data_IF_058306212784
#
_entry.id   IF_058306212784
#
_cell.length_a   1.000
_cell.length_b   1.000
_cell.length_c   1.000
_cell.angle_alpha   90.00
_cell.angle_beta   90.00
_cell.angle_gamma   90.00
#
_symmetry.space_group_name_H-M   'P 1'
#
loop_
_entity.id
_entity.type
_entity.pdbx_description
1 polymer ?
#
# COMPACT_ATOMS: atom_id res chain seq x y z
N UNK A 1 -31.28 -18.92 -60.14
CA UNK A 1 -30.30 -18.00 -59.00
C UNK A 1 -30.84 -18.00 -58.53
N UNK A 2 -30.38 -18.64 -56.91
CA UNK A 2 -31.49 -18.32 -55.82
C UNK A 2 -31.12 -17.54 -54.97
N UNK A 3 -32.49 -17.00 -54.56
CA UNK A 3 -32.69 -15.53 -54.37
C UNK A 3 -32.01 -14.92 -53.02
N UNK A 4 -31.60 -16.29 -52.06
CA UNK A 4 -30.56 -16.20 -51.11
C UNK A 4 -28.70 -15.91 -51.35
N UNK A 5 -28.86 -16.43 -52.49
CA UNK A 5 -27.24 -15.57 -53.12
C UNK A 5 -27.23 -14.71 -53.17
N UNK A 6 -28.22 -14.20 -54.04
CA UNK A 6 -28.69 -12.10 -54.40
C UNK A 6 -28.57 -11.46 -52.70
N UNK A 7 -29.25 -11.79 -51.67
CA UNK A 7 -29.12 -11.09 -50.53
C UNK A 7 -27.82 -11.26 -50.55
N UNK A 8 -27.71 -12.34 -49.71
CA UNK A 8 -25.97 -12.45 -49.56
C UNK A 8 -24.94 -11.75 -49.97
N UNK A 9 -24.69 -11.14 -51.26
CA UNK A 9 -23.72 -10.33 -51.92
C UNK A 9 -24.71 -8.66 -51.68
N UNK A 10 -25.43 -8.86 -51.84
CA UNK A 10 -25.76 -7.24 -51.27
C UNK A 10 -26.49 -6.67 -50.14
N UNK A 11 -25.97 -7.74 -48.91
CA UNK A 11 -25.86 -7.45 -47.94
C UNK A 11 -24.43 -7.96 -46.97
N UNK A 12 -23.53 -8.29 -47.85
CA UNK A 12 -21.77 -8.43 -47.61
C UNK A 12 -21.25 -7.45 -47.17
N UNK A 13 -21.74 -6.07 -48.17
CA UNK A 13 -20.94 -4.83 -47.81
C UNK A 13 -21.39 -4.07 -46.91
N UNK A 14 -22.52 -4.43 -45.66
CA UNK A 14 -23.09 -4.06 -44.12
C UNK A 14 -22.55 -5.21 -43.57
N UNK A 15 -22.63 -6.21 -43.42
CA UNK A 15 -21.43 -6.97 -42.78
C UNK A 15 -20.44 -6.84 -42.20
N UNK A 16 -19.38 -6.58 -43.45
CA UNK A 16 -18.29 -6.01 -43.25
C UNK A 16 -18.01 -5.03 -42.10
N UNK A 17 -19.40 -3.78 -42.76
CA UNK A 17 -18.84 -2.09 -42.43
C UNK A 17 -19.53 -2.56 -40.79
N UNK A 18 -20.30 -3.34 -40.06
CA UNK A 18 -20.66 -3.72 -38.82
C UNK A 18 -19.75 -4.15 -38.34
N UNK A 19 -18.97 -5.46 -39.17
CA UNK A 19 -17.74 -6.10 -38.35
C UNK A 19 -16.43 -5.32 -38.11
N UNK A 20 -16.41 -4.04 -39.07
CA UNK A 20 -14.97 -3.28 -38.97
C UNK A 20 -15.61 -2.22 -37.82
N UNK A 21 -16.68 -1.46 -37.36
CA UNK A 21 -17.32 -0.63 -36.55
C UNK A 21 -17.14 -1.65 -34.87
N UNK A 22 -17.15 -2.96 -34.89
CA UNK A 22 -17.53 -3.84 -33.59
C UNK A 22 -15.61 -3.96 -33.43
N UNK A 23 -14.69 -4.23 -34.51
CA UNK A 23 -13.23 -4.34 -34.00
C UNK A 23 -12.63 -2.73 -33.79
N UNK A 24 -13.38 -1.49 -34.17
CA UNK A 24 -12.57 0.00 -33.80
C UNK A 24 -13.59 0.44 -32.82
N UNK A 25 -14.88 -0.25 -31.98
CA UNK A 25 -15.52 -0.43 -30.88
C UNK A 25 -14.64 -1.12 -29.51
N UNK A 26 -13.85 -2.27 -30.19
CA UNK A 26 -13.39 -2.78 -29.16
C UNK A 26 -11.91 -2.62 -29.04
N UNK A 27 -11.02 -1.81 -29.92
CA UNK A 27 -9.66 -1.26 -29.94
C UNK A 27 -9.93 -0.07 -29.27
N UNK A 28 -11.17 0.59 -29.03
CA UNK A 28 -11.56 1.99 -28.39
C UNK A 28 -11.39 1.45 -26.96
N UNK A 29 -12.33 0.22 -26.55
CA UNK A 29 -12.21 0.07 -25.02
C UNK A 29 -11.11 -0.67 -24.69
N UNK A 30 -10.69 -1.14 -25.28
CA UNK A 30 -8.58 -1.77 -25.15
C UNK A 30 -8.03 -0.28 -24.67
N UNK A 31 -7.77 0.71 -25.38
CA UNK A 31 -7.29 1.40 -25.86
C UNK A 31 -8.15 2.67 -24.07
N UNK A 32 -9.18 2.86 -23.65
CA UNK A 32 -9.56 3.37 -22.70
C UNK A 32 -9.00 2.75 -21.35
N UNK A 33 -8.83 1.07 -21.20
CA UNK A 33 -8.63 0.18 -20.27
C UNK A 33 -7.07 0.81 -19.72
N UNK A 34 -6.48 0.47 -21.16
CA UNK A 34 -4.85 1.02 -20.94
C UNK A 34 -4.23 1.79 -20.63
N UNK A 35 -5.33 2.87 -20.95
CA UNK A 35 -5.20 4.39 -20.63
C UNK A 35 -5.34 4.48 -18.73
N UNK A 36 -6.59 3.96 -18.37
CA UNK A 36 -6.49 3.71 -16.87
C UNK A 36 -5.54 2.67 -16.39
N UNK A 37 -5.04 2.12 -16.75
CA UNK A 37 -3.78 1.03 -16.29
C UNK A 37 -2.89 2.42 -15.75
N UNK A 38 -2.26 3.10 -17.05
CA UNK A 38 -1.02 3.59 -16.76
C UNK A 38 -1.47 5.05 -15.89
N UNK A 39 -2.74 5.66 -16.32
CA UNK A 39 -2.84 6.36 -14.14
C UNK A 39 -3.23 5.93 -13.31
N UNK A 40 -3.56 4.38 -12.79
CA UNK A 40 -3.46 3.75 -11.81
C UNK A 40 -2.28 3.57 -11.51
N UNK A 41 -1.05 3.25 -12.27
CA UNK A 41 0.14 2.63 -12.41
C UNK A 41 1.04 4.37 -11.87
N UNK A 42 0.54 5.70 -12.30
CA UNK A 42 0.85 6.54 -11.66
C UNK A 42 0.36 7.58 -10.08
N UNK A 43 -1.09 7.25 -10.06
CA UNK A 43 -0.96 7.23 -8.37
C UNK A 43 -0.87 5.89 -7.73
N UNK A 44 -0.12 4.94 -8.08
CA UNK A 44 0.57 4.15 -7.29
C UNK A 44 2.02 4.63 -7.08
N UNK A 45 2.72 5.51 -7.57
CA UNK A 45 4.04 6.01 -7.60
C UNK A 45 3.76 7.32 -6.64
N UNK A 46 2.59 7.95 -6.78
CA UNK A 46 2.26 9.48 -6.00
C UNK A 46 2.18 8.80 -4.20
N UNK A 47 1.52 7.68 -4.21
CA UNK A 47 1.02 6.79 -3.35
C UNK A 47 2.53 6.49 -2.44
N UNK A 48 3.46 5.77 -2.83
CA UNK A 48 4.85 5.25 -2.71
C UNK A 48 5.58 6.29 -2.20
N UNK A 49 5.86 7.30 -3.01
CA UNK A 49 6.17 8.95 -2.65
C UNK A 49 6.00 9.39 -1.44
N UNK A 50 4.73 9.45 -1.45
CA UNK A 50 3.95 9.86 -0.20
C UNK A 50 4.26 9.24 0.77
N UNK A 51 3.70 7.53 0.72
CA UNK A 51 4.29 6.48 1.75
C UNK A 51 5.56 6.73 1.85
N UNK A 52 6.44 7.03 1.44
CA UNK A 52 8.24 7.19 1.82
C UNK A 52 8.63 8.18 3.01
N UNK A 53 7.77 9.71 2.91
CA UNK A 53 7.86 11.11 3.54
C UNK A 53 6.81 10.33 4.60
N UNK A 54 6.10 9.73 5.11
CA UNK A 54 5.02 9.58 6.03
C UNK A 54 5.97 8.31 7.22
N UNK A 55 5.41 9.25 8.47
CA UNK A 55 6.44 8.56 9.44
C UNK A 55 6.33 7.01 9.61
N UNK A 56 7.77 6.06 10.31
CA UNK A 56 7.64 4.41 10.18
C UNK A 56 6.74 3.41 10.36
N UNK A 57 5.58 4.29 11.66
CA UNK A 57 4.22 3.52 12.21
C UNK A 57 3.27 3.31 10.87
N UNK A 58 3.28 3.99 9.85
CA UNK A 58 1.92 3.71 8.97
C UNK A 58 2.45 3.10 7.98
N UNK A 59 4.15 3.33 7.56
CA UNK A 59 4.60 3.00 6.50
C UNK A 59 4.51 1.26 6.19
N UNK A 60 4.74 0.66 6.93
CA UNK A 60 4.66 -1.13 7.00
C UNK A 60 3.25 -1.94 5.79
N UNK A 61 2.16 -1.01 6.93
CA UNK A 61 0.91 -1.24 6.22
C UNK A 61 0.25 -0.56 4.84
N UNK A 62 1.51 0.08 4.83
CA UNK A 62 0.67 0.95 3.15
C UNK A 62 1.93 0.53 2.25
N UNK A 63 2.58 -0.57 2.59
CA UNK A 63 3.69 -0.83 1.97
C UNK A 63 3.27 -1.75 1.26
N UNK A 64 2.53 -2.83 2.11
CA UNK A 64 1.90 -4.10 2.02
C UNK A 64 0.55 -4.11 1.51
N UNK A 65 -0.14 -2.95 1.15
CA UNK A 65 -1.30 -2.54 0.68
C UNK A 65 -1.04 -2.36 -0.62
N UNK A 66 0.31 -1.38 -0.76
CA UNK A 66 0.67 -1.41 -2.11
C UNK A 66 1.48 -2.46 -3.05
N UNK A 67 2.01 -3.33 -2.25
CA UNK A 67 2.50 -4.51 -2.86
C UNK A 67 1.04 -5.43 -3.53
N UNK A 68 0.40 -5.00 -2.57
CA UNK A 68 -1.26 -5.83 -3.29
C UNK A 68 -1.70 -5.17 -4.30
N UNK A 69 -2.30 -3.86 -4.58
CA UNK A 69 -2.52 -3.34 -5.44
C UNK A 69 -1.53 -3.42 -6.28
N UNK A 70 -0.22 -3.29 -6.59
CA UNK A 70 0.56 -4.01 -7.52
C UNK A 70 0.48 -5.21 -8.26
N UNK A 71 0.51 -6.01 -7.46
CA UNK A 71 -0.35 -7.26 -7.48
C UNK A 71 -1.32 -7.18 -8.39
N UNK A 72 -2.26 -6.83 -7.88
CA UNK A 72 -3.52 -6.73 -8.77
C UNK A 72 -3.44 -6.08 -9.78
N UNK A 73 -2.92 -4.81 -9.97
CA UNK A 73 -2.75 -4.21 -11.34
C UNK A 73 -1.87 -5.51 -12.43
N UNK A 74 -0.81 -6.31 -11.96
CA UNK A 74 -0.30 -6.73 -12.93
C UNK A 74 -1.02 -8.28 -12.90
N UNK A 75 -2.01 -8.45 -12.34
CA UNK A 75 -2.53 -9.79 -12.78
C UNK A 75 -3.83 -9.06 -13.77
N UNK A 76 -4.66 -8.03 -14.00
CA UNK A 76 -5.53 -6.75 -14.52
C UNK A 76 -4.75 -6.98 -15.81
N UNK A 77 -3.56 -6.34 -16.13
CA UNK A 77 -2.92 -6.45 -17.06
C UNK A 77 -2.58 -7.99 -17.88
N UNK A 78 -2.16 -8.63 -17.48
CA UNK A 78 -2.22 -9.78 -17.83
C UNK A 78 -2.92 -10.43 -18.19
N UNK A 79 -4.51 -10.21 -17.57
CA UNK A 79 -5.97 -11.02 -17.75
C UNK A 79 -5.87 -9.47 -19.42
N UNK A 80 -5.82 -8.46 -19.62
CA UNK A 80 -5.89 -7.80 -20.73
C UNK A 80 -5.27 -8.69 -21.52
N UNK A 81 -3.73 -8.35 -21.61
CA UNK A 81 -3.15 -8.99 -22.73
C UNK A 81 -3.89 -10.48 -22.87
N UNK A 82 -4.07 -10.95 -22.33
CA UNK A 82 -5.17 -12.65 -22.69
C UNK A 82 -6.07 -12.27 -23.74
N UNK A 83 -7.01 -11.10 -23.06
CA UNK A 83 -8.03 -10.69 -23.56
C UNK A 83 -7.98 -10.09 -25.17
N UNK A 84 -6.42 -9.36 -25.45
CA UNK A 84 -5.77 -8.60 -26.56
C UNK A 84 -5.16 -9.89 -27.48
N UNK A 85 -4.50 -10.67 -26.85
CA UNK A 85 -3.78 -11.43 -27.67
C UNK A 85 -4.68 -12.47 -28.68
N UNK A 86 -6.04 -12.69 -28.17
CA UNK A 86 -7.15 -13.31 -28.78
C UNK A 86 -6.58 -14.90 -27.88
N UNK A 87 -7.78 -15.37 -27.99
CA UNK A 87 -8.19 -17.15 -27.24
C UNK A 87 -7.22 -17.90 -28.29
N UNK A 88 -5.81 -18.18 -28.27
CA UNK A 88 -5.16 -18.93 -28.60
C UNK A 88 -5.17 -19.99 -27.80
N UNK A 89 -5.93 -20.87 -27.08
CA UNK A 89 -5.23 -22.07 -26.37
C UNK A 89 -4.59 -22.98 -27.76
N UNK A 90 -3.57 -23.43 -27.81
CA UNK A 90 -3.07 -23.88 -29.21
C UNK A 90 -2.89 -25.52 -28.01
N UNK A 91 -3.91 -25.60 -27.03
CA UNK A 91 -3.90 -27.20 -26.46
C UNK A 91 -5.14 -27.89 -26.91
N UNK A 92 -5.86 -26.96 -27.82
CA UNK A 92 -7.45 -27.36 -28.75
C UNK A 92 -7.19 -27.87 -29.99
N UNK A 93 -6.39 -27.53 -30.30
CA UNK A 93 -5.96 -28.16 -31.98
C UNK A 93 -5.67 -29.23 -31.69
N UNK A 94 -4.51 -29.25 -31.10
CA UNK A 94 -2.93 -30.70 -31.02
C UNK A 94 -4.37 -31.88 -30.61
N UNK A 95 -5.05 -31.97 -30.12
CA UNK A 95 -6.03 -32.66 -29.55
C UNK A 95 -7.46 -33.55 -30.88
N UNK A 96 -7.31 -33.02 -31.56
CA UNK A 96 -7.84 -33.02 -32.97
C UNK A 96 -7.28 -33.87 -34.25
N UNK A 97 -6.14 -34.05 -34.10
CA UNK A 97 -5.28 -34.42 -35.25
C UNK A 97 -4.55 -36.06 -34.77
N UNK A 98 -4.71 -36.27 -33.62
CA UNK A 98 -4.41 -37.49 -33.73
C UNK A 98 -5.63 -38.67 -33.32
N UNK A 99 -6.64 -38.84 -33.96
CA UNK A 99 -7.57 -39.63 -33.80
C UNK A 99 -7.96 -40.34 -34.90
N UNK A 100 -7.36 -40.45 -36.04
CA UNK A 100 -7.37 -41.33 -36.94
C UNK A 100 -6.48 -42.66 -37.63
N UNK A 101 -5.55 -43.08 -37.10
CA UNK A 101 -4.90 -44.15 -37.56
C UNK A 101 -4.02 -45.17 -36.94
N UNK A 102 -4.59 -45.91 -35.25
CA UNK A 102 -3.78 -46.14 -35.20
C UNK A 102 -4.81 -47.06 -33.80
N UNK A 103 -5.26 -48.04 -34.51
CA UNK A 103 -6.42 -48.55 -33.74
C UNK A 103 -6.49 -50.51 -33.58
N UNK A 104 -5.36 -50.67 -33.71
CA UNK A 104 -5.31 -52.38 -32.96
C UNK A 104 -3.77 -52.77 -32.51
N UNK A 105 -2.54 -52.07 -32.47
CA UNK A 105 -1.19 -52.08 -31.85
C UNK A 105 -0.95 -50.92 -30.93
N UNK A 106 -2.17 -49.89 -30.81
CA UNK A 106 -1.48 -49.03 -29.77
C UNK A 106 -2.46 -49.18 -28.54
N UNK A 107 -2.77 -49.77 -28.02
CA UNK A 107 -3.61 -50.55 -26.78
C UNK A 107 -2.81 -50.84 -25.51
N UNK A 108 -1.94 -51.46 -26.10
CA UNK A 108 -0.64 -51.91 -24.87
C UNK A 108 0.25 -50.41 -24.87
N UNK A 109 0.74 -49.97 -26.11
CA UNK A 109 1.57 -48.97 -26.31
C UNK A 109 1.26 -47.54 -25.77
N UNK A 110 -0.29 -47.26 -26.21
CA UNK A 110 -1.53 -46.53 -25.17
C UNK A 110 -1.11 -46.61 -23.91
N UNK A 111 -1.44 -47.75 -23.00
CA UNK A 111 -1.50 -48.45 -21.79
C UNK A 111 0.27 -47.82 -21.10
N UNK A 112 1.01 -48.15 -21.81
CA UNK A 112 2.44 -47.70 -21.18
C UNK A 112 2.87 -46.33 -21.42
N UNK A 113 2.21 -45.48 -22.35
CA UNK A 113 2.91 -44.38 -22.63
C UNK A 113 1.30 -43.44 -21.54
N UNK A 114 0.05 -43.94 -21.51
CA UNK A 114 -0.50 -43.51 -20.28
C UNK A 114 -0.13 -43.49 -19.04
N UNK A 115 0.43 -44.39 -18.72
CA UNK A 115 0.96 -44.66 -17.33
C UNK A 115 2.45 -43.65 -17.39
N UNK A 116 3.15 -43.47 -18.21
CA UNK A 116 4.27 -42.53 -18.11
C UNK A 116 3.86 -41.14 -17.76
N UNK A 117 2.87 -40.79 -18.86
CA UNK A 117 2.59 -39.42 -18.90
C UNK A 117 1.83 -39.40 -17.34
N UNK A 118 0.85 -40.07 -16.81
CA UNK A 118 0.57 -40.20 -15.55
C UNK A 118 1.56 -39.74 -14.29
N UNK A 119 2.67 -40.76 -14.56
CA UNK A 119 4.12 -40.63 -13.42
C UNK A 119 4.69 -39.55 -13.79
N UNK A 120 5.03 -38.99 -15.01
CA UNK A 120 5.68 -37.79 -15.33
C UNK A 120 4.51 -36.49 -14.84
N UNK A 121 3.38 -36.85 -14.56
CA UNK A 121 2.45 -35.52 -14.20
C UNK A 121 2.23 -35.79 -12.70
N UNK A 122 2.56 -36.53 -12.33
CA UNK A 122 2.57 -36.96 -10.55
C UNK A 122 3.76 -36.09 -10.16
N UNK A 123 5.41 -37.06 -10.97
CA UNK A 123 6.48 -36.31 -10.79
C UNK A 123 6.52 -34.70 -10.75
N UNK A 124 5.73 -34.55 -11.72
CA UNK A 124 5.91 -32.77 -11.82
C UNK A 124 5.19 -32.08 -10.76
N UNK A 125 3.98 -33.01 -10.32
CA UNK A 125 3.11 -32.31 -9.24
C UNK A 125 3.62 -32.47 -8.10
N UNK A 126 4.57 -33.31 -7.81
CA UNK A 126 5.13 -33.72 -6.35
C UNK A 126 6.12 -32.78 -6.60
N UNK A 127 7.21 -32.42 -7.39
CA UNK A 127 8.03 -31.14 -7.59
C UNK A 127 7.53 -29.96 -7.42
N UNK A 128 6.17 -29.61 -7.78
CA UNK A 128 5.42 -28.15 -7.76
C UNK A 128 4.80 -28.01 -6.16
N UNK A 129 4.36 -29.48 -5.18
CA UNK A 129 4.25 -29.27 -4.38
C UNK A 129 5.41 -29.09 -3.11
N UNK A 130 6.56 -29.51 -3.91
CA UNK A 130 7.86 -29.47 -3.04
C UNK A 130 8.29 -27.64 -3.08
N UNK A 131 7.94 -27.16 -3.87
CA UNK A 131 8.68 -26.02 -4.48
C UNK A 131 7.71 -24.90 -3.52
N UNK A 132 6.36 -25.40 -3.70
CA UNK A 132 5.30 -24.93 -2.54
C UNK A 132 5.42 -24.78 -1.32
N UNK A 133 6.18 -26.12 -0.73
CA UNK A 133 6.35 -26.19 0.87
C UNK A 133 7.49 -25.43 1.01
N UNK A 134 8.52 -25.68 0.04
CA UNK A 134 10.04 -24.50 0.36
C UNK A 134 9.24 -22.71 0.73
N UNK A 135 8.78 -22.41 -0.46
CA UNK A 135 8.01 -20.80 -0.90
C UNK A 135 7.37 -20.33 0.49
N UNK A 136 6.28 -21.64 1.16
CA UNK A 136 5.64 -21.84 2.12
C UNK A 136 6.72 -21.28 3.08
N UNK A 137 7.37 -22.37 3.62
CA UNK A 137 8.70 -21.78 4.50
C UNK A 137 9.03 -20.76 4.94
N UNK A 138 9.64 -20.31 3.41
CA UNK A 138 10.43 -18.96 3.24
C UNK A 138 9.54 -18.06 3.60
N UNK A 139 7.78 -18.04 3.45
CA UNK A 139 6.61 -17.02 3.63
C UNK A 139 6.67 -17.04 5.27
N UNK A 140 6.56 -18.18 5.96
CA UNK A 140 6.51 -18.63 7.52
C UNK A 140 7.40 -17.25 7.90
N UNK A 141 8.79 -17.77 7.70
CA UNK A 141 10.25 -17.41 8.20
C UNK A 141 9.65 -15.49 8.47
N UNK A 142 9.16 -15.30 7.50
CA UNK A 142 9.38 -14.67 6.51
C UNK A 142 8.25 -13.16 7.28
N UNK A 143 7.48 -13.85 7.74
CA UNK A 143 6.20 -13.54 8.58
C UNK A 143 6.25 -13.54 9.76
N UNK A 144 7.05 -14.71 10.65
CA UNK A 144 7.63 -14.01 11.78
C UNK A 144 8.08 -13.30 12.11
N UNK A 145 9.14 -12.91 10.91
CA UNK A 145 10.06 -11.15 11.13
C UNK A 145 8.91 -10.15 11.39
N UNK A 146 7.77 -10.16 10.32
CA UNK A 146 6.87 -9.21 10.29
C UNK A 146 6.46 -8.96 11.83
N UNK A 147 6.04 -10.18 12.51
CA UNK A 147 4.77 -10.23 13.95
C UNK A 147 6.21 -10.01 14.98
N UNK A 148 7.33 -10.23 14.79
CA UNK A 148 8.40 -9.68 15.64
C UNK A 148 8.54 -8.29 15.40
N UNK A 149 8.34 -7.26 14.26
CA UNK A 149 8.45 -6.11 14.16
C UNK A 149 7.51 -5.02 14.52
N UNK A 150 6.46 -6.04 14.11
CA UNK A 150 5.10 -5.21 14.62
C UNK A 150 5.04 -5.46 16.04
N UNK A 151 5.20 -6.11 16.95
CA UNK A 151 6.02 -6.23 18.44
C UNK A 151 6.71 -4.90 18.80
N UNK A 152 7.50 -4.79 18.36
CA UNK A 152 8.70 -3.70 18.31
C UNK A 152 8.43 -2.62 18.32
N UNK A 153 7.50 -2.51 17.22
CA UNK A 153 7.00 -1.13 16.97
C UNK A 153 5.83 -0.69 18.12
N UNK A 154 4.73 -1.61 17.99
CA UNK A 154 4.03 -1.61 19.74
C UNK A 154 4.84 -0.89 20.82
N UNK A 155 5.94 -1.74 21.38
CA UNK A 155 6.54 -1.33 22.14
C UNK A 155 7.03 0.15 22.08
N UNK A 156 7.88 0.70 20.49
CA UNK A 156 8.40 2.02 21.00
C UNK A 156 6.96 2.78 20.75
N UNK A 157 5.72 2.92 19.96
CA UNK A 157 4.70 3.10 20.29
C UNK A 157 3.85 3.71 22.25
N UNK A 158 4.30 2.41 22.45
CA UNK A 158 3.88 2.52 23.73
C UNK A 158 4.76 3.06 24.78
N UNK A 159 6.03 3.65 24.70
CA UNK A 159 7.07 4.05 24.82
C UNK A 159 7.23 5.60 25.07
N UNK A 160 6.90 5.56 23.40
CA UNK A 160 6.34 7.06 23.16
C UNK A 160 4.90 7.59 23.95
N UNK A 161 4.11 6.76 23.69
CA UNK A 161 3.17 7.43 24.68
C UNK A 161 3.13 7.89 26.02
N UNK A 162 4.27 6.92 26.56
CA UNK A 162 4.52 7.09 28.43
C UNK A 162 5.16 8.39 28.21
N UNK A 163 6.42 8.80 26.93
CA UNK A 163 7.14 9.98 27.44
C UNK A 163 6.28 11.10 26.81
N UNK A 164 5.50 11.26 26.03
CA UNK A 164 4.18 12.22 25.91
C UNK A 164 3.72 12.35 27.37
N UNK A 165 3.27 11.22 28.19
CA UNK A 165 2.36 11.86 29.54
C UNK A 165 3.67 11.99 30.60
N UNK A 166 4.97 12.18 30.22
CA UNK A 166 6.35 12.78 31.19
C UNK A 166 6.16 14.33 31.00
N UNK A 167 5.92 14.85 29.68
CA UNK A 167 6.39 16.44 29.12
C UNK A 167 5.23 17.29 29.85
N UNK A 168 4.32 16.91 30.69
CA UNK A 168 3.60 17.16 31.78
C UNK A 168 3.74 17.68 32.63
N UNK A 169 4.73 16.67 33.46
CA UNK A 169 5.37 16.41 35.00
C UNK A 169 7.14 16.96 34.46
N UNK A 170 7.27 17.36 33.20
CA UNK A 170 8.31 18.54 33.45
C UNK A 170 8.03 20.36 33.35
N UNK A 171 6.72 20.12 32.84
CA UNK A 171 6.30 21.84 32.71
C UNK A 171 6.00 22.18 34.43
N UNK A 172 5.10 21.28 35.09
CA UNK A 172 4.84 21.38 36.58
C UNK A 172 6.09 21.69 37.51
N UNK A 173 7.19 21.26 37.25
CA UNK A 173 8.51 21.49 37.70
C UNK A 173 9.26 22.64 37.43
N UNK A 174 9.01 22.82 35.78
CA UNK A 174 9.17 24.94 35.25
C UNK A 174 8.68 25.29 36.08
N UNK A 175 7.44 25.49 35.95
CA UNK A 175 6.48 26.68 36.85
C UNK A 175 6.71 26.48 38.59
N UNK A 176 6.89 25.56 38.99
CA UNK A 176 7.79 25.75 40.57
C UNK A 176 8.93 26.29 40.95
N UNK A 177 9.76 25.93 40.11
CA UNK A 177 11.08 26.50 40.29
C UNK A 177 10.76 28.20 39.17
N UNK A 178 10.35 28.74 38.84
CA UNK A 178 9.77 30.23 38.77
C UNK A 178 8.95 30.72 39.37
N UNK A 179 7.93 30.25 40.16
CA UNK A 179 7.31 30.33 41.32
C UNK A 179 8.29 30.51 42.59
N UNK A 180 9.40 29.87 42.96
CA UNK A 180 10.02 30.14 44.12
C UNK A 180 10.42 31.40 43.49
N UNK A 181 11.05 31.52 42.50
CA UNK A 181 12.19 32.87 41.76
C UNK A 181 11.44 34.10 42.22
N UNK A 182 10.23 33.73 42.02
CA UNK A 182 9.34 35.21 42.06
C UNK A 182 8.83 35.60 43.40
N UNK A 183 9.09 34.80 44.31
CA UNK A 183 8.79 34.78 45.83
C UNK A 183 9.69 35.67 46.15
N UNK A 184 10.93 35.30 45.84
CA UNK A 184 12.31 36.22 46.18
C UNK A 184 12.48 37.74 46.05
N UNK A 185 12.08 37.52 44.56
CA UNK A 185 12.09 38.68 43.63
C UNK A 185 10.77 39.91 44.49
N UNK A 186 9.68 39.43 44.77
CA UNK A 186 8.59 40.00 45.08
C UNK A 186 8.76 40.88 46.72
N UNK A 187 9.69 39.86 47.72
CA UNK A 187 10.12 40.14 48.83
C UNK A 187 11.33 41.28 49.43
N UNK A 188 12.05 41.22 48.26
CA UNK A 188 13.19 42.33 48.15
C UNK A 188 12.81 43.21 47.35
N UNK A 189 11.74 43.65 46.71
CA UNK A 189 11.15 45.19 46.14
C UNK A 189 10.27 45.42 47.49
N UNK A 190 9.78 44.92 48.22
CA UNK A 190 8.53 45.46 48.97
C UNK A 190 10.16 45.96 50.10
N UNK A 191 10.94 45.15 50.48
CA UNK A 191 11.45 45.64 51.59
C UNK A 191 12.08 46.88 51.37
N UNK A 192 12.77 47.05 49.88
CA UNK A 192 13.31 48.36 49.25
C UNK A 192 12.43 49.42 49.92
N UNK A 193 11.15 48.98 48.95
CA UNK A 193 10.29 49.65 48.60
C UNK A 193 9.60 50.84 50.33
N UNK A 194 9.44 49.88 51.23
CA UNK A 194 9.41 50.82 52.67
C UNK A 194 10.60 51.19 53.31
N UNK A 195 11.84 50.96 52.81
CA UNK A 195 13.07 51.66 53.05
C UNK A 195 12.86 53.36 52.69
N UNK A 196 12.96 53.40 51.69
CA UNK A 196 12.99 54.07 51.00
C UNK A 196 11.41 55.04 51.24
N UNK A 197 10.22 54.23 51.66
CA UNK A 197 9.02 55.55 51.91
C UNK A 197 9.06 55.86 53.03
N UNK A 198 9.92 55.22 54.18
CA UNK A 198 10.48 55.86 55.75
C UNK A 198 11.44 57.37 55.68
N UNK A 199 12.45 56.78 54.61
CA UNK A 199 13.10 57.85 54.29
C UNK A 199 12.50 58.90 53.70
N UNK A 200 11.49 58.92 52.83
CA UNK A 200 11.18 59.98 52.48
C UNK A 200 9.71 60.96 53.74
N UNK A 201 9.52 60.07 54.12
CA UNK A 201 8.46 60.74 55.21
C UNK A 201 9.07 61.36 56.42
N UNK A 202 10.58 61.00 56.63
CA UNK A 202 11.47 61.63 58.38
C UNK A 202 11.67 63.03 57.28
N UNK A 203 12.28 63.23 56.18
CA UNK A 203 12.76 64.29 55.61
C UNK A 203 11.95 65.47 55.14
N UNK A 204 10.15 64.68 54.81
CA UNK A 204 9.28 65.47 54.78
C UNK A 204 8.27 66.11 55.95
N UNK A 205 8.55 65.26 57.16
CA UNK A 205 8.59 65.55 59.03
C UNK A 205 9.76 66.39 59.23
N UNK A 206 10.89 66.51 58.59
CA UNK A 206 11.98 67.72 59.11
C UNK A 206 11.86 68.75 58.39
N UNK A 207 11.44 68.61 57.42
CA UNK A 207 10.81 69.87 56.22
C UNK A 207 9.69 70.82 56.83
N UNK A 208 8.52 69.99 57.34
CA UNK A 208 7.44 70.59 58.21
C UNK A 208 7.78 71.22 59.14
N UNK A 209 8.57 70.56 59.85
CA UNK A 209 9.01 71.25 61.66
C UNK A 209 9.78 72.29 61.61
N UNK A 210 10.37 72.22 60.07
CA UNK A 210 11.55 73.69 60.14
C UNK A 210 10.92 74.89 59.14
N UNK A 211 9.79 74.47 58.70
CA UNK A 211 9.03 75.50 58.11
C UNK A 211 7.89 76.20 58.81
N UNK A 212 7.52 75.16 59.84
CA UNK A 212 6.29 75.22 60.49
C UNK A 212 6.74 76.20 62.13
N UNK A 213 8.24 76.19 62.44
CA UNK A 213 8.52 76.90 63.10
C UNK A 213 9.41 77.80 63.07
#
# INVERSE_FOLDING_TARGET
MNVNTVSFLLNYPNFVLQLLLLMESKRSKIFQIKAGIDEAEALIRKMDLEARSLQPNIKGVLLAKLREYKSDLNNNKSELKKLVSGNMNPSARDMLLESGMADAMTVSADQRDRLMFSTERLNKSSDRIKDSRRTMLETEELGVSILQDLHSQRQSLLHAHDTLHGVDDNVSKSKKILSNMSKRMNRNKCIISTIVAVLVLVIMLTLYFKLSK
#
